data_IF_300689812620
#
_entry.id   IF_300689812620
#
_cell.length_a   1.000
_cell.length_b   1.000
_cell.length_c   1.000
_cell.angle_alpha   90.00
_cell.angle_beta   90.00
_cell.angle_gamma   90.00
#
_symmetry.space_group_name_H-M   'P 1'
#
loop_
_entity.id
_entity.type
_entity.pdbx_description
1 polymer ?
#
# COMPACT_ATOMS: atom_id res chain seq x y z
N UNK A 1 -10.14 24.10 15.29
CA UNK A 1 -10.34 22.75 14.65
C UNK A 1 -11.01 21.84 16.26
N UNK A 2 -11.72 20.62 15.39
CA UNK A 2 -11.81 19.91 16.74
C UNK A 2 -10.90 18.63 16.41
N UNK A 3 -10.01 18.18 18.13
CA UNK A 3 -8.91 17.22 18.15
C UNK A 3 -9.60 16.28 18.60
N UNK A 4 -9.51 14.70 18.04
CA UNK A 4 -9.58 13.51 17.94
C UNK A 4 -8.99 13.72 19.51
N UNK A 5 -9.92 12.65 20.49
CA UNK A 5 -9.83 12.41 22.21
C UNK A 5 -8.70 11.34 21.15
N UNK A 6 -7.26 11.47 21.78
CA UNK A 6 -6.46 10.31 21.70
C UNK A 6 -5.82 10.34 22.98
N UNK A 7 -4.59 9.24 22.99
CA UNK A 7 -3.60 9.09 24.54
C UNK A 7 -2.01 10.09 24.14
N UNK A 8 -1.94 9.47 23.24
CA UNK A 8 -0.52 10.43 22.46
C UNK A 8 -0.94 10.71 21.14
N UNK A 9 0.12 12.10 20.80
CA UNK A 9 -0.11 12.73 19.64
C UNK A 9 1.31 12.75 18.92
N UNK A 10 1.58 12.45 17.51
CA UNK A 10 2.46 12.53 16.85
C UNK A 10 2.48 13.82 16.43
N UNK A 11 3.33 14.86 15.79
CA UNK A 11 3.78 15.39 14.58
C UNK A 11 4.42 15.12 13.37
N UNK A 12 3.89 15.39 11.96
CA UNK A 12 4.35 15.70 10.99
C UNK A 12 4.82 16.84 10.41
N UNK A 13 5.86 16.51 10.41
CA UNK A 13 6.75 17.62 9.96
C UNK A 13 7.43 17.55 8.58
N UNK A 14 7.22 18.23 7.41
CA UNK A 14 7.32 17.64 5.96
C UNK A 14 8.61 19.66 5.69
N UNK A 15 9.47 19.10 5.39
CA UNK A 15 10.26 20.32 4.92
C UNK A 15 10.33 20.28 2.86
N UNK A 16 10.72 21.81 2.66
CA UNK A 16 10.52 22.00 2.11
C UNK A 16 10.97 21.45 0.67
N UNK A 17 12.40 20.54 0.57
CA UNK A 17 13.14 19.38 0.24
C UNK A 17 11.83 17.87 -0.09
N UNK A 18 11.13 18.15 0.93
CA UNK A 18 10.04 16.85 0.83
C UNK A 18 10.50 15.88 2.08
N UNK A 19 12.05 15.95 2.77
CA UNK A 19 12.36 15.51 3.23
C UNK A 19 11.41 15.41 4.95
N UNK A 20 11.14 14.72 5.58
CA UNK A 20 10.33 14.40 7.19
C UNK A 20 11.41 14.37 8.07
N UNK A 21 11.03 14.98 9.27
CA UNK A 21 11.71 15.31 10.36
C UNK A 21 11.55 14.22 11.00
N UNK A 22 12.83 13.18 12.00
CA UNK A 22 12.39 12.10 12.47
C UNK A 22 13.28 11.95 13.52
N UNK A 23 13.09 11.08 14.63
CA UNK A 23 13.95 10.86 15.63
C UNK A 23 15.19 9.86 15.07
N UNK A 24 16.95 10.17 15.46
CA UNK A 24 17.59 9.07 15.25
C UNK A 24 17.29 8.01 15.98
N UNK A 25 16.84 7.81 17.01
CA UNK A 25 15.90 6.57 17.85
C UNK A 25 15.16 6.92 18.22
N UNK A 26 13.96 5.39 18.42
CA UNK A 26 12.68 5.55 18.51
C UNK A 26 12.74 5.86 20.01
N UNK A 27 11.93 6.91 20.19
CA UNK A 27 11.08 7.99 21.34
C UNK A 27 10.80 6.59 22.48
N UNK A 28 10.59 7.57 23.85
CA UNK A 28 10.30 6.75 24.66
C UNK A 28 8.81 6.61 25.06
N UNK A 29 7.91 7.12 24.10
CA UNK A 29 6.63 7.26 23.79
C UNK A 29 6.30 6.35 22.08
N UNK A 30 7.61 5.55 22.21
CA UNK A 30 7.48 4.68 20.85
C UNK A 30 7.61 5.55 19.44
N UNK A 31 8.07 4.73 18.62
CA UNK A 31 8.07 4.93 17.30
C UNK A 31 9.28 6.11 17.07
N UNK A 32 9.52 6.54 15.58
CA UNK A 32 10.55 7.74 15.34
C UNK A 32 10.00 9.39 14.85
N UNK A 33 8.76 9.16 14.40
CA UNK A 33 7.74 10.58 14.56
C UNK A 33 8.30 11.25 16.30
N UNK A 34 8.29 12.53 16.34
CA UNK A 34 8.03 12.95 17.32
C UNK A 34 6.62 13.00 18.31
N UNK A 35 6.48 12.38 19.19
CA UNK A 35 5.33 11.97 20.11
C UNK A 35 5.19 12.41 21.29
N UNK A 36 3.53 12.79 21.90
CA UNK A 36 4.12 13.59 22.82
C UNK A 36 2.66 12.62 23.79
N UNK A 37 2.90 11.74 25.12
CA UNK A 37 1.75 11.45 26.11
C UNK A 37 1.41 13.09 26.35
N UNK A 38 -0.15 12.98 26.54
CA UNK A 38 -0.34 14.58 26.90
C UNK A 38 -0.65 14.74 27.70
N UNK A 39 0.08 15.73 28.81
CA UNK A 39 -0.14 17.03 29.74
C UNK A 39 -1.31 16.61 30.25
N UNK A 40 -1.76 16.65 31.73
CA UNK A 40 -3.02 16.92 31.92
C UNK A 40 -3.57 18.23 32.23
N UNK A 41 -2.44 19.47 31.70
CA UNK A 41 -2.60 20.91 31.57
C UNK A 41 -2.34 21.22 30.47
N UNK A 42 -2.03 20.87 29.58
CA UNK A 42 -1.99 21.55 28.09
C UNK A 42 -2.54 21.18 27.56
N UNK A 43 -3.07 21.99 26.21
CA UNK A 43 -3.44 21.49 25.39
C UNK A 43 -2.35 20.42 24.41
N UNK A 44 -3.25 19.72 23.32
CA UNK A 44 -2.55 18.70 22.11
C UNK A 44 -1.57 19.28 21.47
N UNK A 45 -2.02 20.62 21.27
CA UNK A 45 -1.21 21.88 20.27
C UNK A 45 -0.52 22.22 20.45
N UNK A 46 0.11 22.74 22.05
CA UNK A 46 0.68 23.36 22.57
C UNK A 46 2.13 22.27 23.00
N UNK A 47 1.29 21.40 23.60
CA UNK A 47 2.53 19.88 24.33
C UNK A 47 3.36 19.39 22.90
N UNK A 48 3.08 19.29 21.58
CA UNK A 48 3.48 19.25 20.51
C UNK A 48 4.16 20.31 19.71
N UNK A 49 4.23 21.29 20.10
CA UNK A 49 4.69 22.56 19.61
C UNK A 49 6.16 22.53 20.32
N UNK A 50 5.64 22.30 21.36
CA UNK A 50 6.87 22.58 22.50
C UNK A 50 7.57 21.21 22.57
N UNK A 51 7.38 19.81 22.66
CA UNK A 51 8.44 19.17 22.28
C UNK A 51 8.80 18.65 20.71
N UNK A 52 8.70 19.37 19.73
CA UNK A 52 9.41 19.48 18.23
C UNK A 52 10.73 21.00 18.64
N UNK A 53 10.52 22.11 19.41
CA UNK A 53 10.79 22.90 19.98
C UNK A 53 12.07 22.34 20.81
N UNK A 54 11.89 21.30 21.39
CA UNK A 54 12.31 20.84 22.73
C UNK A 54 13.57 19.37 21.85
N UNK A 55 13.14 18.83 21.38
CA UNK A 55 13.82 17.97 20.89
C UNK A 55 14.46 18.35 19.47
N UNK A 56 14.44 19.37 18.66
CA UNK A 56 15.01 19.58 17.46
C UNK A 56 15.44 21.22 17.46
N UNK A 57 15.30 22.11 18.05
CA UNK A 57 14.96 23.68 18.06
C UNK A 57 13.95 24.17 16.99
N UNK A 58 13.24 23.25 16.36
CA UNK A 58 12.72 24.15 15.79
C UNK A 58 11.28 24.94 16.25
N UNK A 59 11.47 26.22 15.80
CA UNK A 59 9.83 26.85 15.91
C UNK A 59 8.53 26.34 15.17
N UNK A 60 7.53 25.67 15.32
CA UNK A 60 6.44 24.94 14.21
C UNK A 60 5.43 25.64 14.72
N UNK A 61 3.79 25.92 13.95
CA UNK A 61 2.94 26.02 14.16
C UNK A 61 1.95 24.71 13.72
N UNK A 62 0.60 24.61 14.59
CA UNK A 62 0.30 23.61 14.03
C UNK A 62 -0.44 24.26 12.74
N UNK A 63 -0.72 23.27 11.28
CA UNK A 63 -1.25 23.98 10.39
C UNK A 63 -2.51 23.24 10.35
N UNK A 64 -2.19 21.63 10.33
CA UNK A 64 -3.83 21.19 10.25
C UNK A 64 -4.09 19.68 11.38
N UNK A 65 -5.14 19.85 11.51
CA UNK A 65 -5.45 18.50 12.68
C UNK A 65 -5.38 17.09 11.81
N UNK A 66 -4.97 15.84 11.73
CA UNK A 66 -4.76 14.42 11.52
C UNK A 66 -6.81 14.17 11.74
N UNK A 67 -7.38 13.83 10.53
CA UNK A 67 -8.54 13.14 10.40
C UNK A 67 -9.10 11.70 11.23
N UNK A 68 -7.83 11.06 10.72
CA UNK A 68 -7.65 9.97 11.17
C UNK A 68 -7.00 9.53 12.63
N UNK A 69 -7.39 8.30 13.52
CA UNK A 69 -6.64 8.12 14.05
C UNK A 69 -6.05 6.66 14.75
N UNK A 70 -4.68 6.65 14.67
CA UNK A 70 -3.95 5.09 14.71
C UNK A 70 -4.02 4.57 15.94
N UNK A 71 -3.36 3.22 16.06
CA UNK A 71 -3.22 2.36 17.10
C UNK A 71 -1.80 1.84 17.42
N UNK A 72 -1.21 2.52 17.99
CA UNK A 72 0.08 1.89 18.41
C UNK A 72 0.40 0.87 19.79
N UNK A 73 1.42 0.86 20.11
CA UNK A 73 1.50 0.01 20.99
C UNK A 73 1.25 0.29 22.26
N UNK A 74 0.73 1.42 22.59
CA UNK A 74 0.09 2.29 23.69
C UNK A 74 -1.19 2.67 23.75
N UNK A 75 -1.81 2.30 22.70
CA UNK A 75 -3.29 2.85 22.39
C UNK A 75 -2.91 3.70 21.42
N UNK A 76 -4.30 4.63 21.17
CA UNK A 76 -4.91 5.26 20.36
C UNK A 76 -4.16 6.79 20.19
N UNK A 77 -3.44 6.98 18.95
CA UNK A 77 -3.01 8.26 18.68
C UNK A 77 -3.12 9.11 17.71
N UNK A 78 -3.42 10.41 17.68
CA UNK A 78 -3.59 11.02 16.87
C UNK A 78 -2.45 11.82 16.06
N UNK A 79 -2.73 13.00 14.80
CA UNK A 79 -1.47 13.51 14.17
C UNK A 79 -1.44 14.78 14.05
N UNK A 80 -1.34 15.77 14.42
CA UNK A 80 -0.83 16.98 13.75
C UNK A 80 0.13 17.01 12.48
N UNK A 81 -0.35 17.73 11.76
CA UNK A 81 0.47 18.42 10.28
C UNK A 81 1.15 20.01 10.76
N UNK A 82 2.38 19.87 11.42
CA UNK A 82 3.18 21.22 11.54
C UNK A 82 3.82 21.64 10.36
N UNK A 83 4.22 23.07 10.46
CA UNK A 83 4.90 23.95 9.58
C UNK A 83 5.70 24.65 10.20
N UNK A 84 6.61 24.49 9.60
CA UNK A 84 7.91 25.62 10.24
C UNK A 84 7.68 26.58 10.29
N UNK A 85 8.30 27.92 11.21
CA UNK A 85 7.98 29.49 11.19
C UNK A 85 9.44 29.33 11.43
N UNK A 86 10.12 29.65 10.26
CA UNK A 86 11.87 30.17 10.41
C UNK A 86 12.11 29.56 9.18
N UNK A 87 13.62 29.36 9.70
CA UNK A 87 14.44 29.20 8.53
C UNK A 87 14.73 27.40 9.30
N UNK A 88 14.85 26.43 8.05
CA UNK A 88 14.94 24.47 8.18
C UNK A 88 16.61 24.66 8.72
N UNK A 89 17.28 25.60 8.55
CA UNK A 89 18.85 25.36 8.54
C UNK A 89 19.61 25.12 10.75
N UNK A 90 18.11 24.87 11.36
CA UNK A 90 18.30 25.06 12.91
C UNK A 90 19.14 23.42 13.37
N UNK A 91 18.12 22.39 12.24
CA UNK A 91 18.88 21.10 12.19
C UNK A 91 19.90 20.61 11.68
N UNK A 92 20.85 20.25 12.06
CA UNK A 92 22.02 19.76 11.40
C UNK A 92 22.84 20.30 12.29
N UNK A 93 23.12 20.82 13.14
CA UNK A 93 24.23 20.99 14.47
C UNK A 93 24.12 20.25 15.14
N UNK A 94 25.68 19.14 15.23
CA UNK A 94 25.55 18.25 16.53
C UNK A 94 25.17 18.73 17.77
N UNK A 95 23.85 17.62 18.62
CA UNK A 95 23.21 18.04 19.37
C UNK A 95 21.81 17.64 19.89
N UNK A 96 21.56 17.38 18.36
CA UNK A 96 19.84 17.53 18.08
C UNK A 96 19.68 15.70 18.25
N UNK A 97 18.15 15.16 19.09
CA UNK A 97 18.00 13.67 18.69
C UNK A 97 17.15 13.49 17.38
N UNK A 98 17.34 14.45 16.69
CA UNK A 98 16.42 14.58 15.26
C UNK A 98 17.14 14.89 13.92
N UNK A 99 16.61 14.55 12.88
CA UNK A 99 17.22 14.58 11.47
C UNK A 99 16.18 14.46 10.81
N UNK A 100 16.89 15.28 9.57
CA UNK A 100 15.68 15.01 8.59
C UNK A 100 15.91 13.86 7.20
N UNK A 101 15.05 13.10 6.96
CA UNK A 101 15.30 11.89 6.26
C UNK A 101 13.85 11.81 4.69
N UNK A 102 15.01 11.64 4.36
CA UNK A 102 13.91 11.04 2.50
C UNK A 102 13.13 10.32 3.34
N UNK A 103 11.75 10.28 2.52
CA UNK A 103 11.18 9.15 2.86
C UNK A 103 11.22 7.68 2.53
N UNK A 104 11.84 7.81 1.58
CA UNK A 104 12.62 6.25 1.72
C UNK A 104 13.84 5.74 3.34
N UNK A 105 14.11 6.99 3.24
CA UNK A 105 15.39 7.24 4.44
C UNK A 105 14.72 6.64 5.52
N UNK A 106 13.46 7.26 5.89
CA UNK A 106 12.42 7.28 6.78
C UNK A 106 11.99 6.23 6.96
N UNK A 107 11.58 5.51 5.91
CA UNK A 107 10.94 4.09 5.32
C UNK A 107 11.88 2.85 6.31
N UNK A 108 12.80 2.78 6.01
CA UNK A 108 14.31 2.04 6.15
C UNK A 108 14.19 2.04 7.81
N UNK A 109 13.99 3.25 8.08
CA UNK A 109 14.35 3.78 9.50
C UNK A 109 13.13 3.04 10.21
N UNK A 110 11.56 3.19 9.52
CA UNK A 110 10.79 2.66 10.73
C UNK A 110 11.15 0.75 10.40
N UNK A 111 10.96 0.59 9.25
CA UNK A 111 11.69 -0.83 9.36
C UNK A 111 12.07 -1.45 10.30
N UNK A 112 12.94 -0.90 11.22
CA UNK A 112 13.91 -1.15 12.27
C UNK A 112 13.17 -1.41 13.16
N UNK A 113 11.89 -1.24 13.40
CA UNK A 113 10.73 -1.02 14.51
C UNK A 113 10.57 -3.02 14.61
N UNK A 114 10.42 -3.28 15.95
CA UNK A 114 10.44 -4.82 16.23
C UNK A 114 8.84 -4.78 17.02
N UNK A 115 8.20 -3.86 17.29
CA UNK A 115 6.90 -3.96 17.79
C UNK A 115 6.15 -3.89 16.16
N UNK A 116 5.41 -4.53 15.89
CA UNK A 116 4.40 -4.69 14.90
C UNK A 116 3.17 -3.47 15.17
N UNK A 117 2.85 -3.19 15.94
CA UNK A 117 1.90 -2.13 16.14
C UNK A 117 1.79 -0.68 15.98
N UNK A 118 3.38 -0.85 16.44
CA UNK A 118 4.31 0.74 16.47
C UNK A 118 4.90 0.77 14.77
N UNK A 119 5.48 -0.56 13.97
CA UNK A 119 5.54 0.10 12.82
C UNK A 119 4.40 0.06 11.75
N UNK A 120 3.62 -0.58 12.23
CA UNK A 120 2.16 -0.22 11.55
C UNK A 120 1.85 1.02 11.16
N UNK A 121 1.65 1.89 12.74
CA UNK A 121 1.41 3.43 13.13
C UNK A 121 2.39 4.17 12.46
N UNK A 122 3.81 4.01 12.58
CA UNK A 122 4.83 4.88 11.76
C UNK A 122 4.95 4.86 10.42
N UNK A 123 4.08 3.71 9.52
CA UNK A 123 4.44 3.41 8.14
C UNK A 123 2.60 4.62 7.89
N UNK A 124 1.95 4.21 8.44
CA UNK A 124 0.45 4.86 8.06
C UNK A 124 0.66 6.24 8.09
N UNK A 125 1.49 6.63 9.29
CA UNK A 125 1.89 8.28 9.30
C UNK A 125 2.98 8.51 8.41
N UNK A 126 3.87 7.70 8.13
CA UNK A 126 4.86 8.51 6.80
C UNK A 126 4.15 8.41 5.47
N UNK A 127 3.07 7.75 4.97
CA UNK A 127 2.17 7.99 3.82
C UNK A 127 1.53 9.01 4.08
N UNK A 128 1.18 9.91 5.49
CA UNK A 128 1.02 10.71 5.18
C UNK A 128 1.79 12.16 4.89
N UNK A 129 2.54 11.50 5.16
CA UNK A 129 3.80 12.58 5.03
C UNK A 129 4.08 12.65 3.56
N UNK A 130 4.51 11.39 2.97
CA UNK A 130 4.71 11.27 1.74
C UNK A 130 3.71 12.19 0.31
N UNK A 131 2.25 12.05 0.86
CA UNK A 131 1.50 12.69 0.27
C UNK A 131 1.63 13.88 0.51
N UNK A 132 2.13 15.04 1.40
CA UNK A 132 2.43 16.25 1.94
C UNK A 132 3.65 16.29 1.43
N UNK A 133 4.73 15.91 0.75
CA UNK A 133 5.88 15.88 0.24
C UNK A 133 5.70 15.60 -1.62
N UNK A 134 4.73 14.78 -1.52
CA UNK A 134 4.37 14.98 -3.01
C UNK A 134 3.49 16.27 -3.80
N UNK A 135 2.67 16.71 -2.52
CA UNK A 135 1.67 17.71 -3.03
C UNK A 135 2.84 19.29 -2.94
N UNK A 136 3.54 18.83 -2.56
CA UNK A 136 4.68 20.18 -2.58
C UNK A 136 5.77 20.08 -3.32
N UNK A 137 5.97 18.87 -3.65
CA UNK A 137 6.81 18.81 -5.22
C UNK A 137 6.29 19.23 -6.65
N UNK A 138 4.75 18.38 -6.61
CA UNK A 138 3.82 18.75 -7.63
C UNK A 138 3.64 20.48 -7.49
N UNK A 139 3.27 21.48 -6.53
CA UNK A 139 3.27 22.45 -6.43
C UNK A 139 4.43 23.68 -7.03
N UNK A 140 5.43 23.10 -6.73
CA UNK A 140 6.80 23.79 -7.28
C UNK A 140 7.22 23.49 -8.90
N UNK A 141 6.72 22.26 -9.56
CA UNK A 141 7.15 21.62 -10.70
C UNK A 141 6.10 22.77 -11.68
N UNK A 142 6.98 23.62 -12.41
CA UNK A 142 5.93 24.51 -13.69
C UNK A 142 5.06 23.81 -14.25
N UNK A 143 5.25 22.55 -14.82
CA UNK A 143 4.34 21.07 -15.53
C UNK A 143 2.94 21.44 -15.29
N UNK A 144 2.73 21.87 -13.81
CA UNK A 144 1.91 20.90 -12.85
C UNK A 144 0.85 22.18 -12.34
N UNK A 145 1.42 23.25 -12.74
CA UNK A 145 0.84 25.00 -11.66
C UNK A 145 -0.69 25.17 -12.75
N UNK A 146 -0.88 24.39 -13.86
CA UNK A 146 -1.85 25.05 -14.32
C UNK A 146 -3.46 23.87 -14.17
N UNK A 147 -2.72 22.72 -13.47
CA UNK A 147 -3.73 21.96 -13.30
C UNK A 147 -4.18 21.18 -11.78
N UNK A 148 -2.77 21.72 -11.05
CA UNK A 148 -2.91 21.66 -9.82
C UNK A 148 -4.62 21.64 -8.86
N UNK A 149 -4.62 20.68 -8.27
CA UNK A 149 -6.44 21.25 -7.84
C UNK A 149 -7.46 21.03 -8.41
N UNK A 150 -7.56 20.67 -10.11
CA UNK A 150 -8.39 19.83 -10.34
C UNK A 150 -8.47 18.61 -10.03
N UNK A 151 -9.67 17.78 -10.39
CA UNK A 151 -10.38 16.85 -10.11
C UNK A 151 -9.10 15.74 -11.27
N UNK A 152 -9.01 16.44 -12.22
CA UNK A 152 -8.33 15.08 -13.41
C UNK A 152 -7.12 15.08 -12.35
N UNK A 153 -6.32 15.88 -12.30
CA UNK A 153 -4.98 16.17 -11.81
C UNK A 153 -4.78 14.61 -10.23
N UNK A 154 -6.01 15.10 -9.39
CA UNK A 154 -5.97 14.12 -8.49
C UNK A 154 -6.01 12.96 -8.40
N UNK A 155 -6.85 12.62 -9.93
CA UNK A 155 -7.42 11.27 -10.30
C UNK A 155 -6.12 10.30 -10.57
N UNK A 156 -5.10 11.59 -11.30
CA UNK A 156 -4.19 10.88 -12.14
C UNK A 156 -3.22 10.96 -11.00
N UNK A 157 -3.21 11.46 -9.87
CA UNK A 157 -1.96 11.15 -8.32
C UNK A 157 -2.30 9.89 -8.10
N UNK A 158 -3.84 9.34 -7.69
CA UNK A 158 -4.15 8.34 -7.63
C UNK A 158 -3.49 7.11 -8.64
N UNK A 159 -3.50 7.34 -9.72
CA UNK A 159 -3.08 6.02 -10.65
C UNK A 159 -1.39 6.50 -10.87
N UNK A 160 -1.16 7.53 -10.61
CA UNK A 160 0.60 7.18 -9.95
C UNK A 160 1.08 6.50 -9.16
N UNK A 161 0.32 6.63 -8.20
CA UNK A 161 0.60 5.51 -7.15
C UNK A 161 0.75 4.18 -7.47
N UNK A 162 -0.43 3.48 -8.42
CA UNK A 162 -0.67 2.46 -8.87
C UNK A 162 0.54 2.35 -10.06
N UNK A 163 0.99 2.68 -10.48
CA UNK A 163 2.17 2.77 -11.66
C UNK A 163 3.24 2.58 -10.83
N UNK A 164 3.39 3.51 -9.72
CA UNK A 164 4.86 3.28 -8.90
C UNK A 164 4.64 1.55 -8.39
N UNK A 165 3.60 1.22 -7.69
CA UNK A 165 3.40 -0.23 -7.07
C UNK A 165 3.45 -1.29 -8.46
N UNK A 166 3.14 -1.01 -9.43
CA UNK A 166 3.10 -1.70 -10.76
C UNK A 166 5.02 -1.95 -10.87
N UNK A 167 5.43 -1.17 -11.15
CA UNK A 167 6.87 -0.40 -11.51
C UNK A 167 8.13 -0.86 -10.79
N UNK A 168 7.71 -1.13 -9.69
CA UNK A 168 8.79 -1.78 -8.45
C UNK A 168 7.99 -3.26 -8.02
N UNK A 169 7.51 -3.51 -9.13
CA UNK A 169 7.05 -5.05 -8.44
C UNK A 169 6.75 -5.19 -7.44
N UNK A 170 5.61 -4.54 -6.82
CA UNK A 170 5.55 -4.77 -5.66
C UNK A 170 6.11 -4.50 -4.21
N UNK A 171 7.56 -4.55 -4.37
CA UNK A 171 8.29 -4.36 -3.38
C UNK A 171 8.00 -2.72 -2.71
N UNK A 172 7.68 -1.73 -3.09
CA UNK A 172 7.36 -0.59 -2.33
C UNK A 172 5.96 0.20 -2.04
N UNK A 173 5.31 -1.26 -1.45
CA UNK A 173 3.50 -1.51 -1.24
C UNK A 173 3.53 0.04 -0.11
N UNK A 174 4.29 0.54 0.59
CA UNK A 174 4.39 1.23 1.58
C UNK A 174 4.99 2.50 1.43
N UNK A 175 6.21 2.89 0.46
CA UNK A 175 6.55 4.16 -0.19
C UNK A 175 5.87 4.63 -1.52
N UNK A 176 4.84 5.60 -1.68
CA UNK A 176 4.16 5.99 -2.62
C UNK A 176 4.76 7.32 -2.71
N UNK A 177 5.33 7.49 -3.67
CA UNK A 177 6.12 8.98 -4.07
C UNK A 177 4.95 9.57 -5.31
N UNK A 178 4.38 8.94 -5.69
CA UNK A 178 3.19 8.81 -6.79
C UNK A 178 3.46 9.49 -8.13
N UNK A 179 3.33 10.52 -8.59
CA UNK A 179 3.55 11.61 -9.56
C UNK A 179 4.73 11.98 -9.02
N UNK A 180 5.74 11.89 -8.29
CA UNK A 180 6.92 12.04 -7.93
C UNK A 180 8.51 10.99 -7.90
N UNK A 181 7.57 9.98 -8.35
CA UNK A 181 8.43 9.03 -8.41
C UNK A 181 9.30 9.11 -9.28
N UNK A 182 10.48 8.86 -9.51
CA UNK A 182 11.87 8.82 -9.98
C UNK A 182 11.01 7.49 -11.43
N UNK A 183 10.65 6.33 -10.77
CA UNK A 183 10.23 4.89 -11.61
C UNK A 183 9.27 5.30 -12.70
N UNK A 184 8.00 6.13 -11.79
CA UNK A 184 6.89 7.09 -12.59
C UNK A 184 7.24 8.01 -13.96
N UNK A 185 8.09 8.96 -13.45
CA UNK A 185 8.80 10.05 -13.93
C UNK A 185 9.68 9.10 -15.59
N UNK A 186 10.57 8.71 -15.05
CA UNK A 186 11.36 7.49 -15.94
C UNK A 186 10.28 6.86 -16.95
N UNK A 187 9.53 5.94 -16.74
CA UNK A 187 8.56 5.59 -17.59
C UNK A 187 7.84 6.86 -18.21
N UNK A 188 7.02 7.66 -17.67
CA UNK A 188 6.63 8.77 -18.47
C UNK A 188 7.43 9.61 -19.93
N UNK A 189 8.87 9.88 -19.32
CA UNK A 189 9.75 10.44 -20.26
C UNK A 189 10.16 9.17 -21.43
N UNK A 190 10.51 8.31 -20.81
CA UNK A 190 11.16 7.18 -21.73
C UNK A 190 9.87 6.36 -22.83
N UNK A 191 8.43 6.57 -21.87
CA UNK A 191 7.34 6.03 -23.47
C UNK A 191 6.85 7.44 -23.88
N UNK A 192 7.18 8.67 -23.32
CA UNK A 192 6.78 9.55 -24.57
C UNK A 192 7.91 10.32 -25.42
N UNK A 193 9.13 9.76 -25.51
CA UNK A 193 10.09 10.15 -26.21
C UNK A 193 9.84 8.64 -27.22
N UNK A 194 9.69 7.68 -27.49
CA UNK A 194 9.53 6.07 -27.99
C UNK A 194 8.68 7.03 -29.22
N UNK A 195 7.66 7.65 -28.33
CA UNK A 195 6.24 8.32 -29.25
C UNK A 195 6.76 8.95 -30.00
N UNK A 196 7.32 10.22 -29.82
CA UNK A 196 7.91 10.69 -30.65
C UNK A 196 8.79 10.70 -31.75
N UNK A 197 9.56 9.40 -31.57
CA UNK A 197 10.72 8.47 -32.33
C UNK A 197 9.89 7.96 -33.38
N UNK A 198 8.65 7.68 -33.19
CA UNK A 198 7.70 7.13 -34.25
C UNK A 198 7.95 5.59 -33.49
N UNK A 199 8.74 4.71 -32.14
CA UNK A 199 9.08 3.28 -32.03
C UNK A 199 7.60 2.66 -31.61
N UNK A 200 6.74 3.55 -30.91
CA UNK A 200 5.17 3.33 -30.22
C UNK A 200 4.33 4.10 -31.93
N UNK A 201 4.21 3.57 -32.47
CA UNK A 201 3.00 4.12 -33.17
C UNK A 201 1.54 3.09 -33.28
N UNK A 202 0.58 3.47 -33.81
CA UNK A 202 -0.45 2.43 -33.89
C UNK A 202 -0.56 0.90 -34.42
N UNK A 203 0.35 0.81 -35.31
CA UNK A 203 0.63 -0.73 -35.21
C UNK A 203 1.27 -1.19 -34.16
N UNK A 204 2.16 -0.51 -33.33
CA UNK A 204 2.72 -1.24 -32.40
C UNK A 204 1.73 -1.26 -30.91
N UNK A 205 0.43 0.02 -31.01
CA UNK A 205 -0.10 -0.27 -29.91
C UNK A 205 -1.16 -1.33 -29.90
N UNK A 206 -1.97 -1.75 -31.62
CA UNK A 206 -2.49 -2.71 -32.12
C UNK A 206 -1.81 -4.14 -31.25
N UNK A 207 -0.81 -4.35 -31.47
CA UNK A 207 0.25 -5.43 -31.46
C UNK A 207 0.17 -5.48 -30.24
N UNK A 208 0.57 -4.96 -29.17
CA UNK A 208 0.54 -4.64 -27.72
C UNK A 208 -0.69 -5.19 -27.06
N UNK A 209 -1.86 -4.42 -27.94
CA UNK A 209 -2.93 -4.51 -27.42
C UNK A 209 -3.96 -6.52 -27.68
N UNK A 210 -3.63 -6.83 -28.92
CA UNK A 210 -3.62 -7.89 -29.43
C UNK A 210 -3.31 -8.99 -28.43
N UNK A 211 -1.77 -8.84 -27.74
CA UNK A 211 -0.90 -9.96 -26.85
C UNK A 211 -1.97 -9.56 -25.26
N UNK A 212 -2.60 -9.00 -24.82
CA UNK A 212 -3.09 -8.39 -23.93
C UNK A 212 -4.44 -8.87 -23.68
N UNK A 213 -5.17 -9.07 -24.74
CA UNK A 213 -6.72 -9.72 -24.93
C UNK A 213 -6.26 -11.22 -24.80
N UNK A 214 -5.09 -11.49 -24.74
CA UNK A 214 -5.55 -13.07 -24.24
C UNK A 214 -5.06 -13.64 -23.02
N UNK A 215 -6.14 -14.46 -22.53
CA UNK A 215 -5.79 -14.65 -21.33
C UNK A 215 -5.10 -15.63 -20.85
N UNK A 216 -3.75 -14.74 -20.27
CA UNK A 216 -2.33 -15.50 -20.74
C UNK A 216 -1.49 -15.19 -19.14
N UNK A 217 -0.69 -15.83 -18.43
CA UNK A 217 -0.06 -15.69 -17.00
C UNK A 217 1.56 -15.77 -17.58
N UNK A 218 2.17 -15.39 -18.53
CA UNK A 218 3.64 -15.61 -19.28
C UNK A 218 3.99 -14.12 -19.31
N UNK A 219 5.76 -13.87 -18.95
CA UNK A 219 6.58 -12.85 -18.45
C UNK A 219 5.76 -11.99 -20.15
N UNK A 220 5.96 -12.41 -21.17
CA UNK A 220 5.49 -11.67 -21.92
C UNK A 220 4.67 -10.76 -22.30
N UNK A 221 2.84 -11.49 -21.36
CA UNK A 221 1.66 -11.18 -21.05
C UNK A 221 1.89 -9.84 -20.26
N UNK A 222 2.79 -10.52 -18.98
CA UNK A 222 3.35 -9.16 -18.01
C UNK A 222 3.38 -8.44 -18.87
N UNK A 223 4.78 -8.01 -19.20
CA UNK A 223 5.56 -7.28 -19.52
C UNK A 223 4.62 -6.20 -21.13
N UNK A 224 3.48 -6.70 -21.87
CA UNK A 224 2.41 -6.22 -22.21
C UNK A 224 2.00 -5.68 -21.87
N UNK A 225 1.26 -6.02 -20.48
CA UNK A 225 0.59 -5.43 -20.08
C UNK A 225 1.08 -4.26 -19.36
N UNK A 226 1.88 -3.99 -18.79
CA UNK A 226 2.89 -2.92 -18.15
C UNK A 226 2.99 -2.03 -19.47
N UNK A 227 3.06 -2.25 -20.52
CA UNK A 227 3.21 -1.42 -21.78
C UNK A 227 2.54 -0.82 -22.24
N UNK A 228 1.60 -1.31 -22.14
CA UNK A 228 -0.42 -0.78 -22.36
C UNK A 228 -0.79 -0.11 -21.34
N UNK A 229 -0.09 0.04 -20.06
CA UNK A 229 -0.07 0.73 -18.79
C UNK A 229 0.60 2.04 -18.87
N UNK A 230 1.49 1.76 -19.69
CA UNK A 230 2.84 2.80 -19.52
C UNK A 230 1.98 3.87 -21.12
N UNK A 231 1.84 3.13 -22.04
CA UNK A 231 1.11 3.58 -23.20
C UNK A 231 0.06 4.43 -22.57
N UNK A 232 -0.58 4.54 -22.34
CA UNK A 232 -2.07 4.76 -21.85
C UNK A 232 -1.84 6.36 -20.59
N UNK A 233 -0.69 5.53 -20.43
CA UNK A 233 -0.90 6.48 -18.75
C UNK A 233 0.07 8.09 -19.83
N UNK A 234 1.28 7.90 -20.03
CA UNK A 234 1.38 8.77 -20.88
C UNK A 234 0.81 9.76 -21.53
N UNK A 235 -0.59 9.02 -22.46
CA UNK A 235 -0.90 9.56 -23.08
C UNK A 235 -2.17 10.62 -22.16
N UNK A 236 -2.57 9.79 -21.34
CA UNK A 236 -3.36 10.30 -20.13
C UNK A 236 -2.31 11.84 -19.44
N UNK A 237 -0.84 11.53 -19.49
CA UNK A 237 -0.35 13.09 -18.63
C UNK A 237 0.08 13.76 -19.81
N UNK A 238 -0.30 13.59 -20.86
CA UNK A 238 -0.21 14.77 -22.38
C UNK A 238 -1.16 15.24 -22.31
N UNK A 239 -2.47 14.56 -22.24
CA UNK A 239 -3.86 14.99 -22.18
C UNK A 239 -3.85 16.55 -20.91
N UNK A 240 -3.25 15.52 -20.00
CA UNK A 240 -3.59 16.47 -18.11
C UNK A 240 -2.89 17.68 -18.69
N UNK A 241 -1.76 18.28 -18.90
CA UNK A 241 -1.15 19.04 -18.89
C UNK A 241 -1.22 19.98 -20.42
N UNK A 242 -1.96 19.84 -21.25
CA UNK A 242 -3.06 20.32 -22.28
C UNK A 242 -4.19 20.69 -21.74
N UNK A 243 -4.73 20.23 -20.22
CA UNK A 243 -5.89 20.80 -20.25
C UNK A 243 -7.28 20.02 -21.24
N UNK A 244 -7.09 19.15 -21.81
CA UNK A 244 -8.05 18.15 -22.57
C UNK A 244 -8.62 17.40 -21.96
N UNK A 245 -9.52 17.17 -21.23
CA UNK A 245 -10.06 16.76 -20.07
C UNK A 245 -11.01 15.60 -20.89
N UNK A 246 -11.10 15.46 -22.29
CA UNK A 246 -11.77 14.85 -23.19
C UNK A 246 -11.09 13.82 -23.35
N UNK A 247 -9.89 13.90 -23.79
CA UNK A 247 -8.97 12.74 -24.43
C UNK A 247 -8.10 12.20 -22.84
N UNK A 248 -8.18 13.16 -21.64
CA UNK A 248 -7.44 12.10 -20.47
C UNK A 248 -8.57 11.07 -20.39
N UNK A 249 -10.05 11.61 -19.88
CA UNK A 249 -10.63 10.57 -19.09
C UNK A 249 -11.07 9.42 -20.46
N UNK A 250 -10.78 9.26 -21.75
CA UNK A 250 -10.70 7.94 -22.29
C UNK A 250 -9.23 7.66 -21.47
N UNK A 251 -8.53 7.89 -22.20
CA UNK A 251 -6.94 7.04 -21.56
C UNK A 251 -7.07 6.73 -20.45
N UNK A 252 -7.21 7.69 -19.12
CA UNK A 252 -6.92 7.39 -17.96
C UNK A 252 -7.89 6.09 -17.47
N UNK A 253 -9.41 5.83 -18.13
CA UNK A 253 -10.01 4.82 -18.38
C UNK A 253 -9.41 3.65 -18.85
N UNK A 254 -8.68 3.99 -20.41
CA UNK A 254 -7.91 2.73 -20.05
C UNK A 254 -6.85 2.39 -19.45
N UNK A 255 -5.84 3.02 -18.79
CA UNK A 255 -4.78 2.94 -17.71
C UNK A 255 -6.04 2.17 -16.41
N UNK A 256 -6.92 2.64 -15.71
CA UNK A 256 -7.75 1.76 -14.80
C UNK A 256 -7.95 0.24 -15.37
N UNK A 257 -8.46 0.24 -16.88
CA UNK A 257 -8.74 -1.16 -17.20
C UNK A 257 -7.62 -1.76 -17.04
N UNK A 258 -6.61 -1.71 -17.29
CA UNK A 258 -4.98 -2.52 -17.50
C UNK A 258 -4.37 -2.80 -16.28
N UNK A 259 -4.42 -1.79 -15.36
CA UNK A 259 -4.38 -2.17 -14.00
C UNK A 259 -4.99 -3.39 -13.20
N UNK A 260 -6.69 -2.77 -13.18
CA UNK A 260 -7.57 -3.63 -13.09
C UNK A 260 -6.89 -5.52 -13.31
N UNK A 261 -6.96 -5.58 -15.08
CA UNK A 261 -6.29 -6.62 -15.53
C UNK A 261 -5.09 -7.12 -15.01
N UNK A 262 -3.55 -6.31 -14.66
CA UNK A 262 -3.26 -6.43 -13.91
C UNK A 262 -2.65 -6.67 -12.65
N UNK A 263 -3.92 -6.67 -11.93
CA UNK A 263 -4.09 -6.93 -10.20
C UNK A 263 -4.83 -8.45 -10.28
N UNK A 264 -5.74 -8.61 -11.21
CA UNK A 264 -6.34 -9.85 -11.08
C UNK A 264 -5.50 -10.72 -11.76
N UNK A 265 -4.47 -10.79 -12.72
CA UNK A 265 -3.52 -12.06 -12.96
C UNK A 265 -2.45 -11.93 -12.86
N UNK A 266 -1.94 -10.68 -11.36
CA UNK A 266 -0.82 -10.72 -11.28
C UNK A 266 -0.61 -9.88 -9.43
N UNK A 267 -1.98 -10.59 -8.61
CA UNK A 267 -2.48 -9.89 -7.18
C UNK A 267 -0.60 -10.19 -6.37
N UNK A 268 -0.57 -9.24 -5.64
CA UNK A 268 0.35 -8.47 -4.92
C UNK A 268 0.61 -9.52 -3.53
N UNK A 269 -0.38 -9.87 -3.05
CA UNK A 269 -0.42 -11.21 -2.20
C UNK A 269 -0.12 -12.08 -3.29
N UNK A 270 1.10 -12.41 -3.01
CA UNK A 270 1.75 -14.08 -4.12
C UNK A 270 2.95 -14.17 -3.52
N UNK A 271 3.53 -15.48 -2.93
CA UNK A 271 5.05 -15.66 -2.86
C UNK A 271 5.34 -16.00 -4.52
N UNK A 272 4.85 -16.04 -5.46
CA UNK A 272 5.61 -15.90 -6.77
C UNK A 272 6.13 -13.72 -6.78
N UNK A 273 5.95 -13.25 -6.30
CA UNK A 273 6.46 -11.97 -5.95
C UNK A 273 7.12 -12.20 -5.52
N UNK A 274 7.22 -12.19 -4.41
CA UNK A 274 8.42 -12.55 -3.47
C UNK A 274 9.73 -13.44 -3.92
N UNK A 275 9.88 -13.96 -4.58
CA UNK A 275 10.19 -14.77 -5.66
C UNK A 275 11.16 -14.05 -6.90
N UNK A 276 10.73 -13.32 -7.26
CA UNK A 276 10.67 -12.54 -8.20
C UNK A 276 11.51 -11.64 -7.41
N UNK A 277 11.40 -10.70 -6.91
CA UNK A 277 12.49 -9.34 -6.54
C UNK A 277 13.52 -9.64 -6.12
N UNK A 278 13.68 -11.17 -4.78
CA UNK A 278 15.24 -11.23 -4.64
C UNK A 278 15.95 -11.65 -5.72
N UNK A 279 16.04 -12.09 -6.55
CA UNK A 279 17.12 -12.68 -7.44
C UNK A 279 16.43 -12.30 -9.07
N UNK A 280 17.24 -10.95 -9.77
CA UNK A 280 17.81 -10.54 -10.76
C UNK A 280 18.72 -12.25 -11.38
N UNK A 281 18.51 -12.85 -12.60
CA UNK A 281 19.32 -13.31 -12.90
C UNK A 281 17.80 -14.56 -13.33
N UNK A 282 17.97 -14.91 -14.86
CA UNK A 282 18.05 -16.56 -15.42
C UNK A 282 17.81 -18.03 -14.23
N UNK A 283 16.54 -18.01 -14.23
CA UNK A 283 16.95 -19.28 -13.14
C UNK A 283 15.76 -19.34 -12.32
N UNK A 284 14.85 -21.06 -12.65
CA UNK A 284 13.94 -22.15 -11.96
C UNK A 284 12.40 -21.75 -11.81
N UNK A 285 11.97 -21.93 -13.34
CA UNK A 285 10.74 -21.67 -13.96
C UNK A 285 10.26 -23.05 -13.65
N UNK A 286 11.45 -23.85 -13.12
CA UNK A 286 10.58 -25.49 -13.00
C UNK A 286 10.71 -25.44 -10.79
N UNK A 287 10.64 -24.99 -10.34
CA UNK A 287 10.54 -24.73 -8.72
C UNK A 287 9.30 -23.89 -8.60
N UNK A 288 8.94 -23.06 -9.67
CA UNK A 288 7.53 -22.34 -9.12
C UNK A 288 6.46 -22.81 -9.56
N UNK A 289 6.68 -23.79 -10.34
CA UNK A 289 5.69 -24.77 -11.10
C UNK A 289 5.36 -25.83 -9.76
N UNK A 290 6.28 -26.31 -9.35
CA UNK A 290 6.10 -27.10 -8.55
C UNK A 290 5.81 -26.69 -7.13
N UNK A 291 6.09 -25.37 -6.87
CA UNK A 291 5.57 -25.24 -5.40
C UNK A 291 4.09 -24.32 -5.50
N UNK A 292 3.73 -23.81 -6.98
CA UNK A 292 2.38 -23.76 -7.05
C UNK A 292 1.70 -25.00 -6.97
N UNK A 293 1.96 -25.87 -7.65
CA UNK A 293 1.24 -27.32 -7.38
C UNK A 293 1.26 -28.04 -6.10
N UNK A 294 2.10 -27.65 -4.91
CA UNK A 294 2.32 -27.92 -3.90
C UNK A 294 1.09 -27.03 -3.04
N UNK A 295 0.81 -25.52 -3.61
CA UNK A 295 -0.02 -24.81 -2.93
C UNK A 295 -1.01 -25.05 -3.70
N UNK A 296 -1.60 -25.01 -4.85
CA UNK A 296 -2.97 -25.85 -5.00
C UNK A 296 -3.55 -27.04 -4.31
N UNK A 297 -2.58 -27.73 -4.33
CA UNK A 297 -2.63 -28.98 -3.49
C UNK A 297 -3.37 -28.58 -2.24
N UNK A 298 -2.24 -27.95 -1.49
CA UNK A 298 -2.39 -27.71 -0.08
C UNK A 298 -3.89 -26.99 -0.11
N UNK A 299 -4.40 -26.23 -0.92
CA UNK A 299 -5.89 -25.40 -0.84
C UNK A 299 -6.70 -26.37 -0.87
N UNK A 300 -6.86 -27.47 -1.99
CA UNK A 300 -8.03 -28.82 -2.67
C UNK A 300 -7.52 -29.73 -0.90
N UNK A 301 -6.59 -29.71 -0.21
CA UNK A 301 -6.59 -30.20 1.07
C UNK A 301 -7.13 -29.68 2.30
N UNK A 302 -6.85 -27.93 2.23
CA UNK A 302 -7.73 -27.48 3.31
C UNK A 302 -9.19 -27.57 2.72
N UNK A 303 -9.55 -27.24 1.59
CA UNK A 303 -11.24 -27.37 1.45
C UNK A 303 -11.75 -28.99 1.68
N UNK A 304 -10.96 -29.82 1.26
CA UNK A 304 -11.43 -31.18 1.37
C UNK A 304 -11.44 -31.40 3.04
N UNK A 305 -10.86 -31.24 3.76
CA UNK A 305 -10.42 -30.99 5.21
C UNK A 305 -11.62 -30.59 6.26
N UNK A 306 -11.76 -29.09 5.41
CA UNK A 306 -12.93 -28.62 5.97
C UNK A 306 -14.49 -29.56 5.54
N UNK A 307 -14.72 -30.12 4.68
CA UNK A 307 -15.59 -30.77 3.68
C UNK A 307 -15.85 -31.84 4.85
N UNK A 308 -14.93 -32.51 5.32
CA UNK A 308 -14.96 -33.44 5.66
C UNK A 308 -15.30 -33.17 7.52
N UNK A 309 -14.52 -32.91 7.59
CA UNK A 309 -14.98 -31.96 9.04
C UNK A 309 -16.68 -31.40 9.16
N UNK A 310 -16.95 -30.74 8.01
CA UNK A 310 -18.61 -30.82 8.27
C UNK A 310 -19.46 -31.90 7.78
N UNK A 311 -19.12 -32.85 7.55
CA UNK A 311 -19.79 -34.12 6.66
C UNK A 311 -19.19 -34.87 8.28
N UNK A 312 -18.69 -34.85 9.49
CA UNK A 312 -18.53 -35.94 10.14
C UNK A 312 -19.80 -34.96 11.51
N UNK A 313 -20.05 -34.00 11.65
CA UNK A 313 -20.78 -33.00 12.03
C UNK A 313 -22.31 -32.78 11.73
N UNK A 314 -22.67 -33.74 10.47
CA UNK A 314 -24.12 -33.75 10.62
C UNK A 314 -24.73 -34.52 11.72
N UNK A 315 -26.23 -34.23 11.87
CA UNK A 315 -27.01 -33.08 11.54
C UNK A 315 -26.82 -31.84 11.99
N UNK A 316 -26.72 -30.44 11.20
CA UNK A 316 -26.95 -29.24 12.21
C UNK A 316 -28.25 -29.28 11.83
N UNK A 317 -28.39 -28.08 13.22
CA UNK A 317 -29.70 -28.16 13.76
C UNK A 317 -30.18 -26.77 12.64
N UNK A 318 -31.71 -26.76 12.43
CA UNK A 318 -32.45 -25.98 11.48
C UNK A 318 -31.81 -24.07 12.22
N UNK A 319 -31.31 -23.51 11.57
CA UNK A 319 -31.20 -21.75 11.93
C UNK A 319 -29.87 -21.92 12.64
N UNK A 320 -29.18 -22.79 12.49
CA UNK A 320 -27.20 -22.64 12.86
C UNK A 320 -26.68 -21.84 12.35
N UNK A 321 -26.17 -20.75 12.98
CA UNK A 321 -25.54 -19.32 11.99
C UNK A 321 -23.77 -20.21 11.58
N UNK A 322 -23.37 -19.64 10.89
CA UNK A 322 -22.18 -20.14 10.27
C UNK A 322 -21.01 -20.21 11.01
N UNK A 323 -21.28 -18.77 12.27
CA UNK A 323 -20.66 -18.62 13.35
C UNK A 323 -20.49 -20.14 14.19
N UNK A 324 -21.45 -20.27 14.16
CA UNK A 324 -21.71 -21.89 15.67
C UNK A 324 -21.02 -22.79 14.40
N UNK A 325 -21.67 -23.14 13.48
CA UNK A 325 -20.73 -24.37 12.22
C UNK A 325 -19.03 -24.20 12.59
N UNK A 326 -18.52 -23.06 12.72
CA UNK A 326 -17.31 -22.75 12.38
C UNK A 326 -16.77 -23.05 13.94
N UNK A 327 -17.05 -22.44 14.99
CA UNK A 327 -17.11 -23.05 16.19
C UNK A 327 -17.26 -24.45 16.50
N UNK A 328 -17.83 -25.49 15.50
CA UNK A 328 -18.07 -26.51 16.16
C UNK A 328 -16.77 -27.18 15.15
N UNK A 329 -16.18 -27.18 14.24
CA UNK A 329 -15.41 -28.08 13.55
C UNK A 329 -13.73 -27.14 13.41
N UNK A 330 -13.84 -25.92 13.91
CA UNK A 330 -12.66 -25.17 13.71
C UNK A 330 -11.46 -26.10 14.10
N UNK A 331 -11.46 -26.86 15.16
CA UNK A 331 -10.27 -27.33 15.99
C UNK A 331 -9.98 -28.69 15.38
N UNK A 332 -10.79 -29.32 14.59
CA UNK A 332 -10.37 -30.57 14.03
C UNK A 332 -10.03 -29.93 12.94
N UNK A 333 -10.69 -29.19 12.13
CA UNK A 333 -9.99 -28.48 10.73
C UNK A 333 -8.46 -28.30 10.99
N UNK A 334 -8.35 -27.16 11.96
CA UNK A 334 -7.02 -26.86 12.55
C UNK A 334 -5.90 -27.87 12.74
N UNK A 335 -6.45 -29.32 13.43
CA UNK A 335 -5.35 -30.56 13.70
C UNK A 335 -5.06 -31.22 12.22
N UNK A 336 -6.22 -31.50 11.64
CA UNK A 336 -5.98 -32.10 10.53
C UNK A 336 -5.01 -31.38 9.49
N UNK A 337 -5.29 -29.80 8.97
CA UNK A 337 -4.45 -28.98 8.41
C UNK A 337 -2.95 -28.97 8.71
N UNK A 338 -2.56 -29.25 10.11
CA UNK A 338 -1.60 -29.23 10.95
C UNK A 338 -1.01 -30.88 10.74
N UNK A 339 -2.05 -31.72 10.74
CA UNK A 339 -0.90 -32.67 10.62
C UNK A 339 -0.91 -33.47 8.98
N UNK A 340 -1.15 -32.66 8.19
CA UNK A 340 -0.88 -32.93 6.77
C UNK A 340 0.32 -31.45 5.87
N UNK A 341 0.97 -30.91 7.44
CA UNK A 341 1.55 -30.47 7.00
C UNK A 341 1.79 -29.12 6.50
N UNK A 342 0.75 -28.83 6.35
CA UNK A 342 0.36 -27.17 6.46
C UNK A 342 0.36 -26.06 7.45
N UNK A 343 0.86 -25.16 7.40
CA UNK A 343 1.03 -23.65 8.01
C UNK A 343 -0.11 -23.02 7.32
N UNK A 344 -1.22 -22.89 8.89
CA UNK A 344 -2.33 -22.11 8.86
C UNK A 344 -2.48 -21.37 9.81
N UNK A 345 -2.73 -20.58 10.26
CA UNK A 345 -3.21 -19.79 11.44
C UNK A 345 -4.46 -20.08 11.85
N UNK A 346 -4.89 -20.39 12.85
CA UNK A 346 -6.52 -20.46 13.15
C UNK A 346 -8.02 -19.70 12.30
N UNK A 347 -6.97 -18.40 12.93
CA UNK A 347 -7.81 -17.41 12.01
C UNK A 347 -8.33 -17.39 10.08
N UNK A 348 -7.04 -17.62 9.53
CA UNK A 348 -7.10 -17.72 8.49
C UNK A 348 -8.13 -18.95 8.57
N UNK A 349 -8.40 -19.99 9.24
CA UNK A 349 -9.15 -21.66 8.82
C UNK A 349 -10.37 -20.57 8.88
N UNK A 350 -10.49 -20.22 9.94
CA UNK A 350 -11.78 -19.52 10.45
C UNK A 350 -12.46 -18.72 9.33
N UNK A 351 -11.71 -17.58 8.68
CA UNK A 351 -11.95 -16.92 7.50
C UNK A 351 -12.77 -18.00 6.27
N UNK A 352 -11.68 -19.05 6.00
CA UNK A 352 -11.97 -19.91 4.69
C UNK A 352 -13.11 -20.84 5.24
N UNK A 353 -13.28 -21.35 6.46
CA UNK A 353 -14.89 -21.93 6.65
C UNK A 353 -15.74 -21.03 6.43
N UNK A 354 -15.76 -20.20 6.75
CA UNK A 354 -16.48 -18.71 7.10
C UNK A 354 -17.17 -18.47 5.26
N UNK A 355 -16.59 -18.28 4.63
CA UNK A 355 -15.97 -17.70 3.33
C UNK A 355 -16.96 -19.54 2.69
N UNK A 356 -16.39 -20.68 2.38
CA UNK A 356 -16.70 -21.71 2.08
C UNK A 356 -18.41 -21.90 2.58
N UNK A 357 -18.56 -21.65 3.93
CA UNK A 357 -20.07 -21.76 4.06
C UNK A 357 -20.89 -20.55 3.25
N UNK A 358 -20.48 -19.26 3.11
CA UNK A 358 -20.98 -18.30 2.43
C UNK A 358 -21.01 -18.28 1.03
N UNK A 359 -20.19 -19.33 -0.05
CA UNK A 359 -19.65 -19.52 -1.72
C UNK A 359 -19.41 -20.76 -2.04
N UNK A 360 -19.25 -21.31 -1.28
CA UNK A 360 -18.96 -22.91 -1.70
C UNK A 360 -19.91 -23.90 -1.88
N UNK A 361 -20.91 -24.31 -2.46
CA UNK A 361 -22.06 -25.28 -2.96
C UNK A 361 -22.46 -26.50 -2.49
N UNK A 362 -21.04 -27.34 -2.15
CA UNK A 362 -20.50 -28.46 -1.70
C UNK A 362 -20.80 -28.13 0.14
N UNK A 363 -20.23 -27.14 0.58
CA UNK A 363 -20.37 -26.89 2.19
C UNK A 363 -21.76 -26.61 2.35
N UNK A 364 -22.19 -25.65 1.07
CA UNK A 364 -23.78 -25.54 1.58
C UNK A 364 -24.38 -26.25 1.53
N UNK A 365 -24.41 -27.29 0.82
CA UNK A 365 -25.19 -28.27 0.67
C UNK A 365 -25.26 -29.14 1.96
N UNK A 366 -23.84 -29.73 2.73
CA UNK A 366 -23.70 -30.32 3.83
C UNK A 366 -24.55 -29.59 4.70
N UNK A 367 -24.54 -28.32 4.84
CA UNK A 367 -25.26 -27.51 6.51
C UNK A 367 -26.52 -27.07 6.01
N UNK A 368 -27.07 -27.45 4.74
CA UNK A 368 -28.46 -27.70 3.96
C UNK A 368 -29.13 -28.52 3.94
N UNK A 369 -28.17 -30.04 4.30
CA UNK A 369 -28.93 -30.93 3.95
C UNK A 369 -29.46 -31.74 5.26
N UNK A 370 -31.29 -31.83 5.24
CA UNK A 370 -31.75 -32.18 6.30
C UNK A 370 -31.82 -33.84 5.57
#
# INVERSE_FOLDING_TARGET
MEVPQAKEYLAILVGSNGRVLLRKEPGLVGGFFIRVELPVDKSPEDAIADLVFSESGLQVRVDAVGTDIYFGARGVCGYFIVKLVGSEEAVGLDGFSVDWYSIEGAANLISSLKNDSEFELEMSVLAVAASIAEMSGALVDDRFKRVVGNSEFESFKEICVDLERILSGGTGEFWRRGINSDRVIGMLDETQKRISLGEIDSEYEENVLSLISRNSRSKEHERSLIEAISMCSTKAYGFLLRGDYVGYNEAYLGVLNYVELYDRLYPGEGRARRERGFKGGNGKAKASAEVSRKIGVSEDLIRQTILDALRAHVPYRARTTYVSVVDKIIDEVFHSVKCQGIERNRDDLCGLILDMLANDAAAKKIVKSR
#
